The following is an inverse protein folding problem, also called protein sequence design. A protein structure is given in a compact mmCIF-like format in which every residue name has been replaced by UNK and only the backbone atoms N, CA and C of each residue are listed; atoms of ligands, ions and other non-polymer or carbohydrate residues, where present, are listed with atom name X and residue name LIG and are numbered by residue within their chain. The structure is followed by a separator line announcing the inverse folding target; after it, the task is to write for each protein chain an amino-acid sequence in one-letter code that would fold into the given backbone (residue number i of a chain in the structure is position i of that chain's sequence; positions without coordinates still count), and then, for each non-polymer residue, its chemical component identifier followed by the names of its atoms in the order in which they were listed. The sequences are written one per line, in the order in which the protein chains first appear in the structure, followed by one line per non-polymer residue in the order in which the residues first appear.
data_IF_149479127287
#
_entry.id   IF_149479127287
#
_cell.length_a   1.000
_cell.length_b   1.000
_cell.length_c   1.000
_cell.angle_alpha   90.00
_cell.angle_beta   90.00
_cell.angle_gamma   90.00
#
_symmetry.space_group_name_H-M   'P 1'
#
loop_
_entity.id
_entity.type
_entity.pdbx_description
1 polymer ?
#
# COMPACT_ATOMS: atom_id res chain seq x y z
N UNK A 1 -6.00 34.31 1.16
CA UNK A 1 -6.77 35.09 2.67
C UNK A 1 -5.35 35.61 3.16
N UNK A 2 -5.67 36.63 3.38
CA UNK A 2 -4.91 37.94 3.63
C UNK A 2 -5.71 38.45 5.23
N UNK A 3 -5.96 37.38 6.28
CA UNK A 3 -6.87 37.70 7.22
C UNK A 3 -6.09 38.11 8.44
N UNK A 4 -4.86 38.16 8.71
CA UNK A 4 -3.94 38.26 10.25
C UNK A 4 -2.27 38.61 10.07
N UNK A 5 -2.24 39.05 9.20
CA UNK A 5 -0.45 39.82 8.64
C UNK A 5 0.44 38.40 8.37
N UNK A 6 -0.34 37.37 8.61
CA UNK A 6 0.98 35.69 8.37
C UNK A 6 0.71 35.48 7.08
N UNK A 7 1.72 35.88 6.36
CA UNK A 7 2.51 35.56 5.28
C UNK A 7 2.95 33.79 5.04
N UNK A 8 2.17 33.01 4.24
CA UNK A 8 2.82 31.54 3.89
C UNK A 8 4.02 31.64 2.77
N UNK A 9 4.96 31.17 3.61
CA UNK A 9 6.24 30.84 2.94
C UNK A 9 6.45 29.18 2.30
N UNK A 10 7.00 29.48 0.97
CA UNK A 10 7.30 28.39 0.48
C UNK A 10 8.51 28.32 0.05
N UNK A 11 9.61 27.14 -0.11
CA UNK A 11 10.44 26.95 -0.69
C UNK A 11 11.54 26.82 0.27
N UNK A 12 12.53 26.34 -0.20
CA UNK A 12 13.82 25.51 1.05
C UNK A 12 14.20 26.71 1.86
N UNK A 13 15.20 26.44 2.70
CA UNK A 13 15.34 27.56 3.82
C UNK A 13 13.89 28.63 4.10
N UNK A 14 13.63 28.60 4.00
CA UNK A 14 12.65 29.38 4.31
C UNK A 14 11.38 29.09 5.82
N UNK A 15 11.90 29.55 6.85
CA UNK A 15 10.96 29.54 7.99
C UNK A 15 9.79 29.55 7.92
N UNK A 16 9.04 28.38 8.52
CA UNK A 16 7.51 29.04 8.15
C UNK A 16 6.74 28.81 9.30
N UNK A 17 5.67 29.88 9.40
CA UNK A 17 5.59 30.93 11.11
C UNK A 17 4.34 29.18 11.14
N UNK A 18 4.65 29.14 12.76
CA UNK A 18 3.51 28.41 13.31
C UNK A 18 2.46 27.68 13.00
N UNK A 19 1.46 28.62 12.89
CA UNK A 19 -0.01 28.54 12.08
C UNK A 19 0.38 28.26 10.65
N UNK A 20 1.08 28.35 10.20
CA UNK A 20 1.27 27.63 8.48
C UNK A 20 1.97 25.88 8.84
N UNK A 21 2.59 26.07 9.92
CA UNK A 21 2.62 24.36 10.30
C UNK A 21 1.64 23.93 10.79
N UNK A 22 1.12 24.22 11.06
CA UNK A 22 -0.02 23.50 11.90
C UNK A 22 -1.36 23.37 10.51
N UNK A 23 -1.41 24.35 9.98
CA UNK A 23 -2.13 23.99 8.93
C UNK A 23 -2.11 23.27 7.64
N UNK A 24 -0.39 23.31 7.26
CA UNK A 24 -0.25 21.91 6.36
C UNK A 24 -0.17 20.68 7.45
N UNK A 25 0.14 20.37 8.69
CA UNK A 25 -0.41 19.46 9.06
C UNK A 25 -1.12 18.65 9.21
N UNK A 26 -2.49 19.60 9.63
CA UNK A 26 -3.79 19.43 9.53
C UNK A 26 -4.41 18.81 8.15
N UNK A 27 -3.98 20.08 7.24
CA UNK A 27 -4.07 19.45 5.52
C UNK A 27 -3.24 18.02 5.61
N UNK A 28 -2.30 17.65 5.62
CA UNK A 28 -1.84 16.24 5.29
C UNK A 28 -2.59 14.98 6.04
N UNK A 29 -3.40 15.51 7.64
CA UNK A 29 -3.97 14.51 8.24
C UNK A 29 -5.47 14.35 7.21
N UNK A 30 -5.95 15.46 7.09
CA UNK A 30 -7.06 15.40 6.06
C UNK A 30 -6.57 14.55 4.83
N UNK A 31 -5.93 14.78 4.07
CA UNK A 31 -5.77 14.04 2.95
C UNK A 31 -5.23 12.53 3.35
N UNK A 32 -4.51 12.36 4.85
CA UNK A 32 -4.46 10.28 5.09
C UNK A 32 -5.56 9.83 5.65
N UNK A 33 -6.62 10.63 5.95
CA UNK A 33 -8.08 10.05 6.41
C UNK A 33 -8.40 9.86 5.07
N UNK A 34 -8.82 10.87 3.95
CA UNK A 34 -9.63 11.00 2.91
C UNK A 34 -8.49 9.29 1.97
N UNK A 35 -7.16 9.05 2.07
CA UNK A 35 -6.76 8.09 1.76
C UNK A 35 -7.43 6.61 1.82
N UNK A 36 -7.37 6.54 3.97
CA UNK A 36 -7.93 5.46 4.46
C UNK A 36 -9.27 5.53 3.93
N UNK A 37 -10.22 6.30 3.92
CA UNK A 37 -11.59 6.40 2.98
C UNK A 37 -11.37 5.18 2.21
N UNK A 38 -10.96 5.53 1.08
CA UNK A 38 -11.01 4.93 -0.09
C UNK A 38 -10.45 3.48 0.56
N UNK A 39 -9.32 3.40 0.56
CA UNK A 39 -8.76 1.68 1.07
C UNK A 39 -9.58 1.26 1.70
N UNK A 40 -10.50 1.57 2.67
CA UNK A 40 -11.69 0.57 2.93
C UNK A 40 -12.36 0.41 2.62
N UNK A 41 -12.94 1.17 1.44
CA UNK A 41 -14.19 1.44 0.54
C UNK A 41 -13.46 -0.18 -0.62
N UNK A 42 -12.67 0.24 -0.63
CA UNK A 42 -11.80 -0.79 -1.63
C UNK A 42 -11.63 -2.35 -1.18
N UNK A 43 -11.19 -2.44 0.55
CA UNK A 43 -11.01 -3.75 1.19
C UNK A 43 -12.23 -4.58 1.01
N UNK A 44 -13.18 -3.64 1.10
CA UNK A 44 -14.27 -4.41 1.34
C UNK A 44 -14.00 -4.99 2.58
N UNK A 45 -14.68 -6.29 2.40
CA UNK A 45 -14.53 -7.78 3.54
C UNK A 45 -13.69 -8.26 2.94
N UNK A 46 -12.35 -8.30 2.46
CA UNK A 46 -11.18 -8.68 2.30
C UNK A 46 -10.05 -8.24 3.28
N UNK A 47 -9.36 -9.00 3.47
CA UNK A 47 -7.64 -8.95 4.13
C UNK A 47 -6.91 -8.01 4.01
N UNK A 48 -6.81 -7.65 2.70
CA UNK A 48 -5.50 -7.23 1.68
C UNK A 48 -6.01 -7.30 0.43
N UNK A 49 -5.49 -6.06 -0.93
CA UNK A 49 -5.76 -5.82 -1.80
C UNK A 49 -4.57 -5.38 -2.03
N UNK A 50 -4.62 -5.56 -3.76
CA UNK A 50 -2.72 -5.24 -4.39
C UNK A 50 -3.17 -3.67 -4.91
N UNK A 51 -2.17 -2.84 -4.80
CA UNK A 51 -2.29 -1.48 -5.13
C UNK A 51 -2.02 -0.95 -6.26
N UNK A 52 -2.03 -2.07 -7.60
CA UNK A 52 -2.07 -2.07 -8.70
C UNK A 52 -2.74 -2.41 -9.27
N UNK A 53 -3.90 -3.41 -8.75
CA UNK A 53 -4.76 -4.03 -9.43
C UNK A 53 -6.00 -4.74 -8.40
N UNK A 54 -6.49 -3.57 -7.67
CA UNK A 54 -7.41 -4.13 -6.24
C UNK A 54 -8.11 -5.42 -6.86
N UNK A 55 -8.46 -5.57 -8.00
CA UNK A 55 -9.18 -7.25 -8.07
C UNK A 55 -8.44 -7.99 -8.09
N UNK A 56 -6.95 -8.16 -7.98
CA UNK A 56 -5.89 -9.69 -7.76
C UNK A 56 -6.25 -10.13 -6.26
N UNK A 57 -7.03 -11.18 -6.45
CA UNK A 57 -7.00 -11.62 -5.40
C UNK A 57 -5.62 -12.15 -5.77
N UNK A 58 -4.51 -12.66 -4.47
CA UNK A 58 -3.73 -13.62 -5.05
C UNK A 58 -3.95 -14.74 -4.63
N UNK A 59 -3.66 -15.28 -6.01
CA UNK A 59 -3.40 -17.07 -6.56
C UNK A 59 -4.46 -17.91 -6.56
N UNK A 60 -4.93 -17.31 -8.32
CA UNK A 60 -6.56 -18.00 -8.48
C UNK A 60 -5.01 -18.88 -9.70
N UNK A 61 -4.75 -19.76 -9.67
CA UNK A 61 -3.49 -20.68 -10.34
C UNK A 61 -4.67 -20.65 -11.61
N UNK A 62 -4.10 -20.58 -12.73
CA UNK A 62 -4.46 -20.61 -13.98
C UNK A 62 -4.68 -22.89 -14.55
N UNK A 63 -5.49 -23.50 -14.19
CA UNK A 63 -5.89 -24.50 -14.82
C UNK A 63 -5.19 -24.41 -16.12
N UNK A 64 -3.81 -25.65 -16.37
CA UNK A 64 -2.95 -25.57 -17.36
C UNK A 64 -4.35 -26.80 -18.05
N UNK A 65 -4.07 -26.20 -19.82
CA UNK A 65 -4.85 -26.62 -20.72
C UNK A 65 -4.47 -28.09 -21.29
N UNK A 66 -3.31 -28.74 -20.18
CA UNK A 66 -3.60 -30.49 -19.96
C UNK A 66 -3.93 -31.11 -19.17
N UNK A 67 -5.50 -30.70 -19.05
CA UNK A 67 -6.46 -31.44 -17.98
C UNK A 67 -5.83 -33.04 -18.15
N UNK A 68 -5.53 -33.41 -16.89
CA UNK A 68 -6.01 -34.97 -16.77
C UNK A 68 -3.76 -35.92 -16.86
N UNK A 69 -2.82 -35.22 -16.46
CA UNK A 69 -1.50 -35.65 -16.32
C UNK A 69 -1.06 -35.68 -14.78
N UNK A 70 -1.85 -35.03 -13.88
CA UNK A 70 -1.69 -34.40 -12.85
C UNK A 70 -0.49 -33.92 -12.16
N UNK A 71 0.42 -33.53 -13.12
CA UNK A 71 1.60 -32.51 -12.76
C UNK A 71 0.96 -30.98 -12.66
N UNK A 72 0.67 -30.92 -10.91
CA UNK A 72 0.31 -29.22 -11.06
C UNK A 72 1.65 -28.43 -11.24
N UNK A 73 1.79 -27.24 -12.09
CA UNK A 73 2.49 -26.02 -11.97
C UNK A 73 3.04 -25.83 -10.51
N UNK A 74 4.13 -25.81 -10.11
CA UNK A 74 4.80 -25.68 -8.95
C UNK A 74 4.44 -24.44 -8.53
N UNK A 75 3.42 -24.43 -7.75
CA UNK A 75 2.92 -22.82 -7.37
C UNK A 75 3.89 -22.58 -5.84
N UNK A 76 5.23 -21.07 -5.81
CA UNK A 76 5.62 -20.81 -4.86
C UNK A 76 4.84 -19.74 -3.88
N UNK A 77 4.46 -19.60 -2.53
CA UNK A 77 4.39 -17.96 -2.40
C UNK A 77 5.49 -17.70 -1.93
N UNK A 78 5.91 -16.55 -2.01
CA UNK A 78 7.22 -15.49 -2.12
C UNK A 78 6.76 -14.03 -1.19
N UNK A 79 7.00 -14.27 0.03
CA UNK A 79 7.27 -13.06 0.84
C UNK A 79 8.52 -12.61 1.11
N UNK A 80 8.71 -11.32 0.49
CA UNK A 80 9.85 -10.07 0.88
C UNK A 80 9.71 -9.03 1.94
N UNK A 81 10.54 -8.99 2.56
CA UNK A 81 10.64 -7.87 3.87
C UNK A 81 11.82 -7.00 3.66
N UNK A 82 11.58 -5.98 3.08
CA UNK A 82 12.53 -4.64 2.93
C UNK A 82 12.61 -3.62 4.02
N UNK A 83 13.70 -3.67 3.97
CA UNK A 83 14.45 -2.09 4.84
C UNK A 83 15.12 -1.36 4.71
N UNK A 84 15.00 -0.01 5.00
CA UNK A 84 15.99 0.74 3.96
C UNK A 84 16.82 0.36 2.82
N UNK A 85 16.07 0.08 1.68
CA UNK A 85 16.41 -0.29 0.22
C UNK A 85 17.38 -1.42 -0.01
N UNK A 86 17.43 -2.25 1.39
CA UNK A 86 18.06 -3.84 1.66
C UNK A 86 16.72 -4.78 1.40
N UNK A 87 17.03 -5.55 0.90
CA UNK A 87 16.29 -6.35 0.80
C UNK A 87 16.65 -7.71 2.36
N UNK A 88 16.14 -7.47 3.25
CA UNK A 88 16.30 -8.76 4.64
C UNK A 88 15.74 -9.82 4.96
N UNK A 89 14.89 -10.13 4.28
CA UNK A 89 14.04 -11.55 4.29
C UNK A 89 13.34 -11.75 3.11
N UNK A 90 13.49 -13.27 3.00
CA UNK A 90 12.92 -14.08 1.92
C UNK A 90 12.77 -15.08 2.37
N UNK A 91 10.78 -15.36 2.54
CA UNK A 91 10.28 -16.61 2.63
C UNK A 91 9.67 -16.93 1.35
N UNK A 92 9.81 -18.45 1.05
CA UNK A 92 9.10 -18.90 -0.17
C UNK A 92 8.85 -20.38 0.97
N UNK A 93 7.32 -21.01 0.06
CA UNK A 93 6.63 -22.09 0.64
C UNK A 93 5.97 -22.53 -0.53
N UNK A 94 6.12 -23.92 -0.43
CA UNK A 94 5.33 -24.33 -1.56
C UNK A 94 4.08 -24.68 -0.72
N UNK A 95 3.43 -24.67 0.39
CA UNK A 95 2.43 -25.20 0.72
C UNK A 95 1.20 -24.40 0.45
N UNK A 96 -0.19 -24.38 0.39
CA UNK A 96 -1.36 -23.88 0.27
C UNK A 96 -1.69 -23.35 1.65
N UNK A 97 -1.04 -22.72 2.41
CA UNK A 97 -2.04 -22.29 3.75
C UNK A 97 -2.82 -23.09 4.50
N UNK A 98 -3.11 -24.01 4.38
CA UNK A 98 -4.13 -25.21 5.68
C UNK A 98 -3.19 -26.00 6.42
N UNK A 99 -2.28 -25.66 7.25
CA UNK A 99 -2.13 -26.75 8.69
C UNK A 99 -0.85 -26.00 9.37
#
# INVERSE_FOLDING_TARGET
MNGHGIEFKHGKGKRKHKVQRYYDELKEYGLKMYKYTLHIDILAEHNSFSKTNPDATFMHMKYDYYNNTGVFKPGYNVQMGVSSEYIRHIYISADAGYG
#
